data_IF_468839650115
#
_entry.id   IF_468839650115
#
_cell.length_a   1.000
_cell.length_b   1.000
_cell.length_c   1.000
_cell.angle_alpha   90.00
_cell.angle_beta   90.00
_cell.angle_gamma   90.00
#
_symmetry.space_group_name_H-M   'P 1'
#
loop_
_entity.id
_entity.type
_entity.pdbx_description
1 polymer ?
#
# COMPACT_ATOMS: atom_id res chain seq x y z
N UNK A 1 70.42 71.52 6.70
CA UNK A 1 69.74 70.51 5.75
C UNK A 1 68.99 69.46 6.47
N UNK A 2 68.75 69.84 8.13
CA UNK A 2 67.90 69.15 9.00
C UNK A 2 66.41 69.55 9.27
N UNK A 3 65.90 70.41 8.47
CA UNK A 3 64.29 70.80 8.97
C UNK A 3 63.44 70.80 7.65
N UNK A 4 63.77 70.05 6.63
CA UNK A 4 63.23 69.60 4.98
C UNK A 4 62.44 68.74 5.45
N UNK A 5 62.90 67.77 6.10
CA UNK A 5 62.43 65.80 6.63
C UNK A 5 61.55 65.73 7.92
N UNK A 6 61.52 66.96 8.42
CA UNK A 6 60.32 66.59 9.84
C UNK A 6 58.73 66.88 9.23
N UNK A 7 59.51 67.92 8.15
CA UNK A 7 57.29 68.11 8.18
C UNK A 7 57.14 66.67 7.24
N UNK A 8 57.62 66.39 6.12
CA UNK A 8 57.03 65.45 5.61
C UNK A 8 57.07 63.66 6.19
N UNK A 9 57.43 63.19 7.02
CA UNK A 9 57.33 62.51 8.22
C UNK A 9 55.88 62.54 8.97
N UNK A 10 55.45 63.83 9.20
CA UNK A 10 54.25 64.22 9.76
C UNK A 10 53.31 64.50 9.11
N UNK A 11 53.44 64.80 7.67
CA UNK A 11 52.82 64.62 6.53
C UNK A 11 51.80 63.29 6.18
N UNK A 12 52.78 62.50 5.79
CA UNK A 12 53.15 60.74 5.88
C UNK A 12 51.90 60.25 7.09
N UNK A 13 52.58 60.63 8.43
CA UNK A 13 51.92 60.17 9.49
C UNK A 13 50.58 60.49 9.86
N UNK A 14 50.08 61.97 9.72
CA UNK A 14 48.53 62.53 9.48
C UNK A 14 47.80 62.41 8.08
N UNK A 15 48.17 61.90 7.11
CA UNK A 15 47.64 61.02 6.07
C UNK A 15 46.94 59.53 6.19
N UNK A 16 48.36 59.00 6.80
CA UNK A 16 48.12 57.60 7.51
C UNK A 16 47.07 57.25 8.51
N UNK A 17 46.88 57.84 9.55
CA UNK A 17 45.49 58.13 10.51
C UNK A 17 44.15 58.40 9.24
N UNK A 18 44.34 59.12 8.88
CA UNK A 18 43.20 59.79 8.00
C UNK A 18 42.42 59.03 6.93
N UNK A 19 43.44 58.06 6.52
CA UNK A 19 43.43 57.31 5.65
C UNK A 19 42.76 55.37 6.35
N UNK A 20 43.46 55.70 7.15
CA UNK A 20 42.63 54.48 8.44
C UNK A 20 41.63 54.99 9.65
N UNK A 21 41.02 55.88 9.64
CA UNK A 21 39.71 56.27 9.86
C UNK A 21 38.28 56.71 8.98
N UNK A 22 39.11 56.73 7.19
CA UNK A 22 38.29 56.76 6.14
C UNK A 22 37.58 55.27 5.95
N UNK A 23 38.80 54.30 6.47
CA UNK A 23 38.28 52.81 6.16
C UNK A 23 36.93 52.54 7.24
N UNK A 24 37.53 53.04 8.49
CA UNK A 24 36.76 52.65 9.59
C UNK A 24 35.19 53.32 9.39
N UNK A 25 35.13 54.05 8.82
CA UNK A 25 33.50 54.99 8.43
C UNK A 25 33.23 54.03 7.32
N UNK A 26 33.58 53.85 6.51
CA UNK A 26 33.56 52.58 5.05
C UNK A 26 32.92 51.54 5.56
N UNK A 27 33.66 51.07 6.74
CA UNK A 27 33.31 49.83 7.21
C UNK A 27 31.90 49.58 7.21
N UNK A 28 31.82 50.76 8.91
CA UNK A 28 30.72 51.23 9.77
C UNK A 28 29.57 51.40 8.91
N UNK A 29 29.29 52.56 8.13
CA UNK A 29 28.55 52.33 6.91
C UNK A 29 28.03 50.99 6.32
N UNK A 30 28.89 50.28 5.73
CA UNK A 30 28.81 48.97 5.26
C UNK A 30 27.70 48.22 6.29
N UNK A 31 28.26 48.13 7.20
CA UNK A 31 27.91 47.27 8.20
C UNK A 31 26.58 47.73 8.51
N UNK A 32 25.92 49.51 8.96
CA UNK A 32 24.81 49.61 8.85
C UNK A 32 23.89 49.61 7.69
N UNK A 33 24.37 49.74 6.63
CA UNK A 33 23.38 49.61 5.55
C UNK A 33 23.18 47.66 5.41
N UNK A 34 24.12 47.11 5.53
CA UNK A 34 23.50 45.40 5.46
C UNK A 34 22.93 45.53 6.38
N UNK A 35 22.71 45.78 7.97
CA UNK A 35 21.47 45.36 8.82
C UNK A 35 20.33 46.24 8.47
N UNK A 36 20.63 47.37 7.69
CA UNK A 36 18.96 47.88 7.51
C UNK A 36 18.72 47.14 6.14
N UNK A 37 19.34 46.87 5.13
CA UNK A 37 18.64 45.92 4.61
C UNK A 37 18.31 44.43 5.04
N UNK A 38 18.78 43.84 5.65
CA UNK A 38 18.22 42.03 6.62
C UNK A 38 17.43 43.00 7.76
N UNK A 39 17.00 44.14 7.88
CA UNK A 39 16.21 44.58 8.68
C UNK A 39 14.80 44.66 7.99
N UNK A 40 14.69 45.53 7.03
CA UNK A 40 14.18 45.69 5.61
C UNK A 40 13.28 44.25 4.89
N UNK A 41 14.32 42.94 4.72
CA UNK A 41 14.06 42.08 4.35
C UNK A 41 13.21 40.82 5.86
N UNK A 42 13.60 40.88 6.35
CA UNK A 42 12.84 40.62 7.60
C UNK A 42 11.36 41.24 7.62
N UNK A 43 10.66 42.11 7.65
CA UNK A 43 9.84 43.43 8.23
C UNK A 43 8.96 42.77 7.41
N UNK A 44 9.43 42.72 5.85
CA UNK A 44 8.75 41.85 4.63
C UNK A 44 8.47 40.91 4.93
N UNK A 45 9.25 39.85 4.71
CA UNK A 45 8.83 38.64 4.88
C UNK A 45 8.65 37.86 6.01
N UNK A 46 8.96 38.37 7.38
CA UNK A 46 8.66 37.70 8.77
C UNK A 46 6.99 36.97 8.64
N UNK A 47 6.29 37.65 8.33
CA UNK A 47 4.74 37.18 7.69
C UNK A 47 4.45 36.15 7.64
N UNK A 48 4.83 35.99 6.01
CA UNK A 48 4.89 34.35 5.35
C UNK A 48 6.06 33.56 5.83
N UNK A 49 7.47 33.95 6.76
CA UNK A 49 7.70 33.01 7.55
C UNK A 49 6.94 32.01 8.42
N UNK A 50 6.43 33.05 9.42
CA UNK A 50 5.45 32.43 10.38
C UNK A 50 4.24 31.44 9.88
N UNK A 51 4.13 32.63 8.59
CA UNK A 51 2.74 31.38 8.43
C UNK A 51 3.30 29.94 7.70
N UNK A 52 4.26 30.44 6.99
CA UNK A 52 4.95 28.64 6.51
C UNK A 52 5.25 27.77 7.62
N UNK A 53 5.46 28.29 8.43
CA UNK A 53 6.20 27.05 9.60
C UNK A 53 5.08 26.75 10.56
N UNK A 54 3.79 27.96 10.83
CA UNK A 54 2.16 27.00 11.06
C UNK A 54 1.84 25.72 10.36
N UNK A 55 2.10 26.32 9.14
CA UNK A 55 1.56 25.12 7.52
C UNK A 55 2.54 24.12 8.12
N UNK A 56 3.76 24.36 8.46
CA UNK A 56 4.69 22.67 8.55
C UNK A 56 4.38 21.84 9.47
N UNK A 57 4.37 22.92 10.78
CA UNK A 57 3.68 22.35 11.88
C UNK A 57 2.48 21.35 11.77
N UNK A 58 1.35 22.06 10.79
CA UNK A 58 0.14 21.52 11.15
C UNK A 58 0.45 20.07 10.57
N UNK A 59 0.97 20.49 9.26
CA UNK A 59 1.16 18.86 8.57
C UNK A 59 1.90 17.72 9.29
N UNK A 60 2.78 18.20 9.99
CA UNK A 60 3.50 17.24 10.54
C UNK A 60 2.59 16.66 11.86
N UNK A 61 1.82 17.52 12.55
CA UNK A 61 0.79 17.11 13.68
C UNK A 61 -0.52 15.86 13.04
N UNK A 62 -1.16 16.36 12.36
CA UNK A 62 -1.86 16.26 10.90
C UNK A 62 -1.59 14.69 10.85
N UNK A 63 -0.23 14.09 9.72
CA UNK A 63 0.07 12.97 9.71
C UNK A 63 0.57 11.90 11.17
N UNK A 64 1.26 12.62 11.83
CA UNK A 64 1.21 11.85 13.00
C UNK A 64 -0.04 11.28 13.84
N UNK A 65 -1.30 12.43 13.87
CA UNK A 65 -2.36 11.40 14.67
C UNK A 65 -3.19 10.59 13.51
N UNK A 66 -3.55 10.78 11.76
CA UNK A 66 -3.49 9.76 11.09
C UNK A 66 -2.75 8.56 11.29
N UNK A 67 -1.91 8.72 11.43
CA UNK A 67 -1.11 7.23 11.82
C UNK A 67 -1.35 6.70 12.79
N UNK A 68 -1.22 7.74 14.11
CA UNK A 68 -1.48 6.92 15.30
C UNK A 68 -3.20 6.44 15.43
N UNK A 69 -4.12 7.08 14.37
CA UNK A 69 -4.85 6.17 14.30
C UNK A 69 -5.28 5.31 13.51
N UNK A 70 -4.53 5.05 12.31
CA UNK A 70 -4.75 3.98 11.92
C UNK A 70 -3.81 2.96 12.80
N UNK A 71 -2.77 3.26 13.45
CA UNK A 71 -2.33 1.64 14.76
C UNK A 71 -2.80 1.54 15.63
N UNK A 72 -3.82 2.07 16.62
CA UNK A 72 -5.49 1.76 16.78
C UNK A 72 -6.04 0.74 16.17
N UNK A 73 -6.40 1.26 15.20
CA UNK A 73 -7.31 0.66 14.39
C UNK A 73 -6.88 -0.75 14.02
N UNK A 74 -5.37 -0.69 13.46
CA UNK A 74 -4.87 -2.21 13.61
C UNK A 74 -4.69 -3.03 14.67
N UNK A 75 -4.10 -2.67 15.94
CA UNK A 75 -3.92 -3.12 17.32
C UNK A 75 -5.56 -3.86 17.65
N UNK A 76 -6.90 -3.14 17.66
CA UNK A 76 -7.88 -3.42 18.04
C UNK A 76 -8.40 -4.96 16.74
N UNK A 77 -8.20 -4.66 15.83
CA UNK A 77 -8.78 -5.90 14.59
C UNK A 77 -7.74 -7.09 15.18
N UNK A 78 -6.42 -6.56 15.49
CA UNK A 78 -5.50 -8.19 15.65
C UNK A 78 -6.24 -8.27 17.09
N UNK A 79 -6.63 -7.76 18.27
CA UNK A 79 -7.13 -8.31 19.10
C UNK A 79 -8.54 -9.19 18.75
N UNK A 80 -9.17 -9.01 17.93
CA UNK A 80 -10.51 -9.20 17.67
C UNK A 80 -10.34 -10.59 16.70
N UNK A 81 -9.01 -10.09 15.91
CA UNK A 81 -8.88 -11.94 15.15
C UNK A 81 -7.91 -12.64 16.10
N UNK A 82 -7.49 -12.40 16.73
CA UNK A 82 -6.69 -13.24 17.83
C UNK A 82 -7.86 -14.03 18.75
N UNK A 83 -9.15 -13.01 19.18
CA UNK A 83 -10.37 -13.54 19.76
C UNK A 83 -10.82 -14.64 18.82
N UNK A 84 -11.46 -14.49 17.49
CA UNK A 84 -11.74 -15.10 16.70
C UNK A 84 -11.10 -16.55 16.52
N UNK A 85 -9.69 -16.58 16.23
CA UNK A 85 -9.28 -17.73 16.61
C UNK A 85 -9.65 -18.48 17.67
N UNK A 86 -9.58 -17.97 18.63
CA UNK A 86 -9.83 -18.62 20.49
C UNK A 86 -11.03 -19.42 19.71
N UNK A 87 -11.93 -18.63 19.38
CA UNK A 87 -13.60 -18.85 19.41
C UNK A 87 -13.65 -20.54 18.29
N UNK A 88 -12.75 -20.29 17.25
CA UNK A 88 -12.46 -21.47 16.73
C UNK A 88 -12.24 -22.67 17.35
N UNK A 89 -10.87 -22.36 17.79
CA UNK A 89 -10.21 -23.58 18.57
C UNK A 89 -11.36 -24.12 20.15
N UNK A 90 -12.80 -23.38 20.49
CA UNK A 90 -13.07 -23.91 21.41
C UNK A 90 -14.37 -24.45 20.33
N UNK A 91 -14.56 -24.58 19.13
CA UNK A 91 -15.69 -24.78 18.33
C UNK A 91 -16.98 -24.04 18.37
N UNK A 92 -16.37 -22.99 18.81
CA UNK A 92 -17.44 -22.11 18.73
C UNK A 92 -17.65 -21.12 17.55
N UNK A 93 -17.74 -21.61 16.76
CA UNK A 93 -18.38 -20.89 15.39
C UNK A 93 -18.90 -19.85 15.13
N UNK A 94 -20.18 -19.07 15.59
CA UNK A 94 -20.78 -19.28 15.85
C UNK A 94 -20.75 -17.61 16.14
N UNK A 95 -19.68 -17.57 17.39
CA UNK A 95 -19.24 -16.14 17.95
C UNK A 95 -17.69 -15.98 17.23
N UNK A 96 -17.21 -16.77 16.56
CA UNK A 96 -15.83 -16.71 15.42
C UNK A 96 -16.71 -16.22 14.33
N UNK A 97 -17.71 -16.54 13.88
CA UNK A 97 -18.19 -16.25 12.49
C UNK A 97 -18.51 -14.80 12.77
N UNK A 98 -19.14 -13.98 13.75
CA UNK A 98 -19.42 -12.59 14.46
C UNK A 98 -18.56 -11.60 14.04
N UNK A 99 -17.11 -12.09 14.72
CA UNK A 99 -16.00 -11.29 15.05
C UNK A 99 -15.33 -11.41 13.77
N UNK A 100 -15.79 -12.47 12.80
CA UNK A 100 -14.74 -12.67 11.74
C UNK A 100 -15.59 -11.71 10.59
N UNK A 101 -16.73 -11.70 10.62
CA UNK A 101 -17.47 -10.74 9.71
C UNK A 101 -17.25 -9.12 9.99
N UNK A 102 -17.29 -8.67 11.35
CA UNK A 102 -16.82 -7.01 11.84
C UNK A 102 -15.50 -7.23 11.15
N UNK A 103 -14.67 -7.99 12.03
CA UNK A 103 -13.33 -7.15 10.89
C UNK A 103 -13.12 -7.26 9.52
N UNK A 104 -14.26 -7.88 8.92
CA UNK A 104 -13.76 -8.00 7.12
C UNK A 104 -14.49 -6.78 6.67
N UNK A 105 -15.69 -6.46 7.24
CA UNK A 105 -16.54 -5.27 7.15
C UNK A 105 -15.95 -4.26 7.49
N UNK A 106 -14.72 -3.63 8.34
CA UNK A 106 -13.82 -2.68 8.49
C UNK A 106 -12.85 -2.00 7.23
N UNK A 107 -12.67 -2.81 6.55
CA UNK A 107 -11.82 -3.52 5.63
C UNK A 107 -10.50 -1.87 5.74
N UNK A 108 -10.13 -2.32 6.61
CA UNK A 108 -9.27 -1.60 7.41
C UNK A 108 -7.83 -2.08 7.19
N UNK A 109 -7.51 -3.23 7.07
CA UNK A 109 -5.71 -3.45 6.55
C UNK A 109 -6.20 -5.48 6.19
N UNK A 110 -4.51 -5.84 6.58
CA UNK A 110 -4.88 -7.39 5.70
C UNK A 110 -5.64 -8.43 6.70
N UNK A 111 -5.87 -7.93 7.78
CA UNK A 111 -6.74 -8.46 8.95
C UNK A 111 -7.98 -8.85 8.11
N UNK A 112 -9.12 -8.01 7.43
CA UNK A 112 -9.95 -8.07 6.64
C UNK A 112 -10.16 -9.03 5.90
N UNK A 113 -8.73 -9.50 5.19
CA UNK A 113 -8.38 -10.49 3.97
C UNK A 113 -8.10 -11.69 4.55
N UNK A 114 -7.59 -12.08 5.91
CA UNK A 114 -7.74 -13.27 6.64
C UNK A 114 -8.94 -13.37 7.13
N UNK A 115 -9.90 -12.20 7.57
CA UNK A 115 -10.90 -12.76 8.46
C UNK A 115 -11.58 -13.54 7.17
N UNK A 116 -11.64 -13.05 6.05
CA UNK A 116 -12.44 -13.27 4.40
C UNK A 116 -11.91 -14.89 4.44
N UNK A 117 -10.84 -14.96 4.50
CA UNK A 117 -10.41 -16.80 4.41
C UNK A 117 -10.36 -17.40 5.43
N UNK A 118 -10.38 -17.17 6.62
CA UNK A 118 -10.78 -17.76 7.69
C UNK A 118 -12.39 -18.39 7.73
N UNK A 119 -13.83 -17.02 7.21
CA UNK A 119 -14.66 -17.57 6.63
C UNK A 119 -15.07 -18.40 6.05
N UNK A 120 -14.57 -18.13 4.51
CA UNK A 120 -14.20 -19.12 3.66
C UNK A 120 -14.52 -20.71 4.13
N UNK A 121 -12.73 -20.53 5.14
CA UNK A 121 -12.46 -22.12 5.63
C UNK A 121 -13.51 -22.88 6.28
N UNK A 122 -14.14 -21.69 6.95
CA UNK A 122 -15.34 -22.46 7.98
C UNK A 122 -16.69 -23.13 7.30
N UNK A 123 -16.79 -21.89 6.17
CA UNK A 123 -17.98 -22.36 4.83
C UNK A 123 -17.91 -23.57 4.34
N UNK A 124 -16.16 -23.77 3.81
CA UNK A 124 -15.88 -24.94 3.38
C UNK A 124 -15.64 -26.59 4.05
N UNK A 125 -15.75 -26.22 5.51
CA UNK A 125 -15.54 -27.03 6.32
C UNK A 125 -17.28 -27.41 6.64
N UNK A 126 -18.20 -26.56 6.28
CA UNK A 126 -19.32 -26.91 7.02
C UNK A 126 -19.65 -26.56 8.16
N UNK A 127 -18.92 -25.73 9.27
CA UNK A 127 -18.95 -25.17 10.01
C UNK A 127 -20.03 -24.11 10.21
N UNK A 128 -19.78 -23.62 9.40
CA UNK A 128 -20.72 -22.23 9.42
C UNK A 128 -21.55 -21.79 7.96
N UNK A 129 -22.88 -21.22 8.32
CA UNK A 129 -23.28 -20.97 6.75
C UNK A 129 -23.25 -19.79 6.71
N UNK A 130 -22.86 -19.34 5.69
CA UNK A 130 -22.59 -17.91 5.28
C UNK A 130 -22.85 -17.54 3.66
N UNK A 131 -23.21 -16.38 3.14
CA UNK A 131 -23.15 -16.00 1.68
C UNK A 131 -22.25 -15.50 1.44
N UNK A 132 -21.05 -16.01 0.91
CA UNK A 132 -19.05 -15.53 0.59
C UNK A 132 -19.70 -13.94 -0.02
N UNK A 133 -20.57 -13.68 -0.78
CA UNK A 133 -20.40 -12.57 -2.08
C UNK A 133 -21.06 -11.62 -0.94
N UNK A 134 -21.65 -11.37 0.22
CA UNK A 134 -21.99 -10.41 0.97
C UNK A 134 -20.69 -10.18 1.59
N UNK A 135 -19.46 -10.72 1.71
CA UNK A 135 -18.23 -10.24 1.97
C UNK A 135 -17.42 -9.43 1.32
N UNK A 136 -16.73 -8.62 1.86
CA UNK A 136 -16.17 -7.10 1.22
C UNK A 136 -14.58 -7.69 0.98
N UNK A 137 -14.30 -7.04 -0.17
CA UNK A 137 -12.96 -7.35 -0.88
C UNK A 137 -12.46 -6.02 -1.51
N UNK A 138 -10.96 -5.53 -0.85
CA UNK A 138 -10.43 -4.25 -1.64
C UNK A 138 -9.07 -4.53 -2.45
N UNK A 139 -9.51 -3.53 -3.78
CA UNK A 139 -8.65 -4.11 -5.00
C UNK A 139 -7.54 -4.03 -4.96
N UNK A 140 -7.01 -3.19 -4.16
CA UNK A 140 -5.68 -2.46 -3.48
C UNK A 140 -4.91 -4.10 -3.10
N UNK A 141 -5.84 -5.02 -2.17
CA UNK A 141 -5.43 -6.23 -1.03
C UNK A 141 -4.33 -7.21 -2.02
N UNK A 142 -3.20 -7.53 -1.13
CA UNK A 142 -2.59 -8.12 -1.39
C UNK A 142 -2.64 -9.44 -2.24
N UNK A 143 -4.52 -9.90 -1.04
CA UNK A 143 -4.77 -11.03 -1.17
C UNK A 143 -6.15 -10.94 -2.53
N UNK A 144 -6.37 -10.12 -3.08
CA UNK A 144 -7.30 -9.97 -3.87
C UNK A 144 -7.67 -11.03 -4.77
N UNK A 145 -7.06 -11.32 -5.75
CA UNK A 145 -6.39 -12.57 -6.28
C UNK A 145 -7.51 -13.98 -5.90
N UNK A 146 -6.84 -14.12 -5.13
CA UNK A 146 -6.89 -14.97 -3.77
C UNK A 146 -8.41 -15.08 -3.68
N UNK A 147 -8.79 -13.83 -3.01
CA UNK A 147 -10.27 -14.04 -2.76
C UNK A 147 -11.31 -14.13 -4.11
N UNK A 148 -11.10 -13.28 -5.01
CA UNK A 148 -11.65 -13.59 -6.28
C UNK A 148 -12.13 -15.21 -6.61
N UNK A 149 -10.34 -16.13 -6.71
CA UNK A 149 -10.54 -17.46 -6.89
C UNK A 149 -11.42 -18.12 -6.12
N UNK A 150 -11.27 -17.89 -4.68
CA UNK A 150 -12.50 -18.51 -3.65
C UNK A 150 -14.09 -17.87 -3.99
N UNK A 151 -14.11 -16.78 -4.53
CA UNK A 151 -16.00 -16.99 -4.50
C UNK A 151 -16.18 -17.11 -5.67
N UNK A 152 -15.13 -17.37 -6.75
CA UNK A 152 -15.47 -18.03 -8.45
C UNK A 152 -15.54 -19.44 -7.91
N UNK A 153 -14.72 -20.26 -7.04
CA UNK A 153 -14.74 -21.51 -6.87
C UNK A 153 -16.32 -21.86 -6.30
N UNK A 154 -16.37 -20.76 -5.63
CA UNK A 154 -17.87 -21.00 -4.86
C UNK A 154 -19.18 -20.95 -5.36
N UNK A 155 -18.96 -19.93 -6.39
CA UNK A 155 -20.23 -19.58 -7.28
C UNK A 155 -20.17 -21.00 -8.28
N UNK A 156 -19.27 -21.17 -9.06
CA UNK A 156 -18.97 -22.80 -9.53
C UNK A 156 -20.05 -23.91 -8.87
N UNK A 157 -19.82 -23.71 -7.39
CA UNK A 157 -19.94 -25.11 -6.57
C UNK A 157 -21.20 -24.80 -6.31
N UNK A 158 -21.75 -23.53 -6.57
CA UNK A 158 -23.29 -23.30 -5.75
C UNK A 158 -24.56 -23.52 -6.74
N UNK A 159 -24.14 -22.48 -7.62
CA UNK A 159 -25.17 -21.97 -8.77
C UNK A 159 -24.25 -21.75 -10.19
N UNK A 160 -24.05 -22.77 -11.35
CA UNK A 160 -22.88 -22.57 -12.44
C UNK A 160 -24.04 -21.41 -13.46
N UNK A 161 -24.67 -21.42 -13.40
CA UNK A 161 -25.58 -20.85 -14.03
C UNK A 161 -25.49 -19.44 -13.68
N UNK A 162 -25.56 -18.26 -12.48
CA UNK A 162 -25.60 -17.19 -12.12
C UNK A 162 -23.87 -17.08 -11.86
N UNK A 163 -23.28 -16.95 -12.46
CA UNK A 163 -22.12 -16.17 -12.34
C UNK A 163 -20.88 -14.77 -12.54
N UNK A 164 -20.92 -14.16 -11.45
CA UNK A 164 -20.51 -13.08 -11.41
C UNK A 164 -19.44 -12.24 -11.78
N UNK A 165 -18.49 -13.37 -11.27
CA UNK A 165 -17.17 -12.80 -11.53
C UNK A 165 -16.24 -13.42 -12.30
N UNK A 166 -16.71 -14.04 -13.80
CA UNK A 166 -16.37 -14.60 -14.66
C UNK A 166 -15.14 -13.73 -15.62
N UNK A 167 -15.41 -12.42 -15.37
CA UNK A 167 -14.83 -11.38 -16.40
C UNK A 167 -13.41 -11.47 -15.39
N UNK A 168 -13.35 -11.17 -13.82
CA UNK A 168 -12.25 -10.37 -13.39
C UNK A 168 -11.44 -12.32 -13.12
N UNK A 169 -12.03 -13.21 -13.44
CA UNK A 169 -11.27 -14.56 -13.35
C UNK A 169 -10.42 -14.47 -15.11
N UNK A 170 -11.15 -14.43 -15.69
CA UNK A 170 -10.47 -14.06 -17.28
C UNK A 170 -9.41 -13.02 -16.89
N UNK A 171 -9.65 -11.70 -16.60
CA UNK A 171 -8.49 -11.14 -15.75
C UNK A 171 -7.41 -11.86 -15.28
N UNK A 172 -7.85 -12.40 -14.29
CA UNK A 172 -6.67 -13.00 -13.38
C UNK A 172 -5.87 -13.84 -14.34
N UNK A 173 -6.49 -14.64 -14.79
CA UNK A 173 -5.90 -15.95 -16.20
C UNK A 173 -4.62 -15.24 -17.46
N UNK A 174 -4.65 -13.93 -17.59
CA UNK A 174 -4.12 -13.08 -17.91
C UNK A 174 -2.43 -13.25 -17.99
N UNK A 175 -1.48 -13.49 -18.79
CA UNK A 175 -0.05 -13.84 -18.44
C UNK A 175 1.05 -12.88 -17.22
N UNK A 176 0.39 -11.54 -17.12
CA UNK A 176 0.69 -10.63 -16.03
C UNK A 176 0.34 -10.87 -15.22
N UNK A 177 -0.76 -11.54 -14.42
CA UNK A 177 -1.09 -11.79 -13.43
C UNK A 177 -0.32 -12.91 -12.37
N UNK A 178 -0.06 -12.87 -11.34
CA UNK A 178 0.39 -14.13 -10.43
C UNK A 178 -0.37 -14.59 -9.89
N UNK A 179 -1.68 -14.75 -10.36
CA UNK A 179 -2.89 -15.88 -9.94
C UNK A 179 -3.47 -16.66 -11.51
N UNK A 180 -2.05 -16.57 -12.19
CA UNK A 180 -3.23 -17.22 -13.92
C UNK A 180 -3.36 -18.04 -13.88
N UNK A 181 -2.11 -19.18 -12.81
CA UNK A 181 -2.43 -20.89 -13.45
C UNK A 181 -3.54 -21.20 -12.42
N UNK A 182 -3.92 -21.02 -11.19
CA UNK A 182 -4.89 -20.85 -10.52
C UNK A 182 -6.05 -20.57 -10.85
N UNK A 183 -6.01 -19.31 -11.86
CA UNK A 183 -7.17 -19.03 -12.57
C UNK A 183 -7.50 -20.04 -13.94
N UNK A 184 -6.26 -20.52 -14.49
CA UNK A 184 -6.64 -21.50 -15.57
C UNK A 184 -7.17 -22.68 -15.40
N UNK A 185 -6.69 -23.29 -14.04
CA UNK A 185 -7.34 -24.27 -13.71
C UNK A 185 -9.39 -24.30 -13.02
N UNK A 186 -8.96 -23.00 -11.89
CA UNK A 186 -10.64 -22.95 -11.83
C UNK A 186 -11.44 -22.97 -13.19
N UNK A 187 -11.28 -21.69 -14.13
CA UNK A 187 -11.97 -22.29 -15.46
C UNK A 187 -12.03 -23.29 -15.91
N UNK A 188 -10.57 -23.75 -16.00
CA UNK A 188 -10.59 -25.88 -16.88
C UNK A 188 -12.37 -26.07 -16.13
N UNK A 189 -12.17 -25.96 -14.62
CA UNK A 189 -13.40 -26.97 -13.94
C UNK A 189 -14.63 -25.92 -14.19
N UNK A 190 -14.70 -24.71 -14.19
CA UNK A 190 -16.48 -24.05 -14.77
C UNK A 190 -16.47 -24.22 -16.50
N UNK A 191 -15.51 -25.11 -17.49
CA UNK A 191 -15.80 -25.07 -18.47
C UNK A 191 -16.68 -26.57 -18.39
N UNK A 192 -15.60 -27.53 -17.67
CA UNK A 192 -15.84 -28.86 -17.71
C UNK A 192 -17.73 -28.80 -17.26
N UNK A 193 -17.97 -28.39 -16.04
CA UNK A 193 -19.39 -27.90 -15.35
C UNK A 193 -20.31 -27.21 -16.17
N UNK A 194 -19.88 -26.72 -17.57
CA UNK A 194 -20.63 -26.09 -18.87
C UNK A 194 -20.83 -27.57 -20.28
N UNK A 195 -19.58 -28.43 -19.89
CA UNK A 195 -19.87 -29.38 -20.77
C UNK A 195 -18.92 -28.51 -21.82
N UNK A 196 -18.14 -27.90 -21.80
CA UNK A 196 -16.86 -27.05 -22.74
C UNK A 196 -15.63 -27.83 -22.63
N UNK A 197 -15.94 -28.57 -23.15
CA UNK A 197 -14.40 -29.86 -22.97
C UNK A 197 -13.30 -28.96 -23.82
N UNK A 198 -13.58 -28.40 -24.94
CA UNK A 198 -12.35 -27.62 -25.56
C UNK A 198 -11.76 -26.40 -24.88
N UNK A 199 -12.54 -25.79 -24.74
CA UNK A 199 -12.14 -24.21 -23.56
C UNK A 199 -11.38 -25.43 -22.15
N UNK A 200 -11.94 -26.36 -21.56
CA UNK A 200 -11.44 -26.76 -20.51
C UNK A 200 -9.90 -27.23 -20.39
N UNK A 201 -9.97 -28.24 -22.05
CA UNK A 201 -8.25 -28.81 -22.11
C UNK A 201 -7.35 -27.66 -22.39
N UNK A 202 -8.23 -26.64 -22.87
CA UNK A 202 -7.22 -25.59 -23.10
C UNK A 202 -6.92 -24.52 -22.20
N UNK A 203 -7.50 -23.97 -21.49
CA UNK A 203 -7.34 -23.70 -19.89
C UNK A 203 -6.13 -24.89 -19.12
N UNK A 204 -6.32 -26.18 -19.09
CA UNK A 204 -5.68 -26.82 -18.79
C UNK A 204 -3.82 -27.29 -19.51
N UNK A 205 -4.50 -26.60 -20.78
CA UNK A 205 -2.60 -26.71 -21.74
C UNK A 205 -1.90 -25.70 -21.33
N UNK A 206 -2.74 -24.32 -21.01
CA UNK A 206 -1.67 -23.03 -20.44
C UNK A 206 -0.86 -23.75 -19.26
N UNK A 207 -1.43 -24.44 -18.13
CA UNK A 207 -0.37 -24.55 -17.01
C UNK A 207 0.41 -25.79 -17.64
N UNK A 208 -0.11 -26.64 -18.38
CA UNK A 208 1.03 -28.09 -18.80
C UNK A 208 2.16 -27.16 -19.34
N UNK A 209 2.34 -26.23 -20.72
CA UNK A 209 3.15 -25.87 -21.10
C UNK A 209 4.04 -24.70 -20.65
N UNK A 210 3.26 -24.58 -19.63
CA UNK A 210 4.23 -23.33 -18.94
C UNK A 210 5.59 -23.73 -18.26
N UNK A 211 6.48 -23.64 -18.14
CA UNK A 211 7.95 -23.90 -17.55
C UNK A 211 7.75 -23.52 -16.09
N UNK A 212 6.94 -22.42 -16.04
CA UNK A 212 7.04 -21.15 -14.35
C UNK A 212 5.70 -21.65 -13.66
N UNK A 213 4.98 -22.44 -14.35
CA UNK A 213 3.25 -23.14 -13.68
C UNK A 213 3.77 -23.97 -12.57
N UNK A 214 4.84 -24.11 -11.89
CA UNK A 214 5.23 -25.16 -10.61
C UNK A 214 5.25 -26.25 -11.06
N UNK A 215 5.88 -27.13 -10.72
CA UNK A 215 5.65 -28.58 -10.88
C UNK A 215 4.25 -29.29 -10.06
N UNK A 216 3.94 -29.06 -9.13
CA UNK A 216 2.81 -29.65 -8.34
C UNK A 216 1.05 -29.11 -9.09
N UNK A 217 0.98 -28.01 -9.69
CA UNK A 217 0.27 -27.37 -10.49
C UNK A 217 0.22 -28.33 -11.84
N UNK A 218 1.03 -28.25 -12.56
CA UNK A 218 1.66 -28.77 -13.80
C UNK A 218 0.75 -30.14 -13.79
N UNK A 219 1.63 -30.86 -12.98
CA UNK A 219 1.28 -32.20 -12.82
C UNK A 219 -0.29 -32.69 -12.56
N UNK A 220 -0.76 -32.00 -11.83
CA UNK A 220 -2.42 -31.84 -11.49
C UNK A 220 -3.29 -31.57 -12.58
N UNK A 221 -2.64 -30.39 -13.38
CA UNK A 221 -3.47 -30.34 -14.92
C UNK A 221 -3.13 -30.91 -15.44
N UNK A 222 -2.24 -32.12 -15.63
CA UNK A 222 -2.33 -33.25 -16.58
C UNK A 222 -2.91 -33.94 -15.81
N UNK A 223 -3.01 -34.61 -15.06
CA UNK A 223 -3.73 -36.09 -14.44
C UNK A 223 -5.56 -35.65 -14.78
N UNK A 224 -5.82 -34.20 -14.29
CA UNK A 224 -6.88 -33.75 -15.24
C UNK A 224 -7.41 -33.79 -16.53
N UNK A 225 -6.11 -33.25 -17.11
CA UNK A 225 -6.68 -33.57 -18.29
C UNK A 225 -6.81 -34.84 -19.83
N UNK A 226 -6.01 -35.66 -18.83
CA UNK A 226 -5.78 -36.94 -19.14
C UNK A 226 -7.01 -38.06 -18.48
N UNK A 227 -7.70 -37.45 -17.28
CA UNK A 227 -9.19 -38.00 -17.01
C UNK A 227 -10.36 -37.75 -18.10
N UNK A 228 -10.57 -36.10 -18.58
CA UNK A 228 -11.19 -35.79 -19.39
C UNK A 228 -10.70 -36.31 -20.72
N UNK A 229 -9.83 -37.02 -20.99
CA UNK A 229 -9.86 -37.68 -22.36
C UNK A 229 -10.36 -38.77 -22.34
N UNK A 230 -10.30 -39.72 -21.40
CA UNK A 230 -10.47 -40.81 -20.87
C UNK A 230 -12.08 -41.37 -20.91
N UNK A 231 -13.05 -40.28 -20.57
CA UNK A 231 -14.66 -40.20 -20.70
C UNK A 231 -14.75 -39.33 -21.65
N UNK A 232 -14.05 -38.57 -22.94
CA UNK A 232 -14.59 -38.52 -24.32
C UNK A 232 -15.19 -39.63 -25.33
#
# INVERSE_FOLDING_TARGET
>A
TGLKNKNLVWDVLLNGNKMSDDQNLIKEVDEEVRQDNYKRIWNKYKKYIFISIIILLTLVVSINVYKFNKEKKIEKQSELFFQATQYIELEDYQNAKKILKEINYSQTTGYSDLSFLYLIDLVNKKKISLDINDLKVKKNSLFYGLIKLQKFNNEINSNIDNIDNLNEIIDLSKPSSNWKYLAHELLSSYYLKKNDIDNAIQSLNVIINSEDSGEFIRERAKTVAEMIKRNK
#
